data_IF_101505759426
#
_entry.id   IF_101505759426
#
_cell.length_a   1.000
_cell.length_b   1.000
_cell.length_c   1.000
_cell.angle_alpha   90.00
_cell.angle_beta   90.00
_cell.angle_gamma   90.00
#
_symmetry.space_group_name_H-M   'P 1'
#
loop_
_entity.id
_entity.type
_entity.pdbx_description
1 polymer ?
#
# COMPACT_ATOMS: atom_id res chain seq x y z
N UNK A 1 -4.90 5.87 -80.72
CA UNK A 1 -2.84 5.58 -79.88
C UNK A 1 -3.41 6.30 -78.48
N UNK A 2 -3.75 6.17 -77.14
CA UNK A 2 -3.91 6.97 -76.26
C UNK A 2 -2.68 6.22 -75.14
N UNK A 3 -1.92 7.36 -74.36
CA UNK A 3 -0.94 6.84 -73.82
C UNK A 3 -1.55 6.32 -72.05
N UNK A 4 -1.21 5.23 -71.53
CA UNK A 4 -1.83 4.44 -70.47
C UNK A 4 -0.19 5.69 -69.26
N UNK A 5 -1.31 6.28 -68.59
CA UNK A 5 -0.34 6.81 -67.23
C UNK A 5 -0.37 5.67 -66.17
N UNK A 6 0.74 4.81 -66.01
CA UNK A 6 0.94 4.29 -64.85
C UNK A 6 1.26 5.36 -63.56
N UNK A 7 0.42 5.22 -62.98
CA UNK A 7 0.01 5.82 -61.47
C UNK A 7 1.39 4.69 -60.40
N UNK A 8 2.51 5.02 -60.31
CA UNK A 8 2.75 4.19 -59.37
C UNK A 8 2.73 4.93 -57.83
N UNK A 9 1.61 3.95 -57.67
CA UNK A 9 1.42 4.14 -55.62
C UNK A 9 2.55 3.80 -54.74
N UNK A 10 3.42 4.88 -54.55
CA UNK A 10 4.55 4.97 -53.27
C UNK A 10 3.69 4.58 -51.93
N UNK A 11 3.50 2.83 -51.81
CA UNK A 11 3.35 2.26 -50.20
C UNK A 11 4.30 3.17 -49.21
N UNK A 12 3.92 4.28 -48.42
CA UNK A 12 4.76 4.32 -47.62
C UNK A 12 4.40 3.59 -46.47
N UNK A 13 5.65 2.70 -46.04
CA UNK A 13 5.60 1.56 -45.01
C UNK A 13 5.80 2.91 -43.61
N UNK A 14 4.93 3.74 -43.38
CA UNK A 14 4.97 3.65 -41.48
C UNK A 14 5.89 2.88 -40.55
N UNK A 15 6.95 2.89 -40.60
CA UNK A 15 7.66 2.03 -39.56
C UNK A 15 6.39 2.22 -37.77
N UNK A 16 5.81 1.45 -37.59
CA UNK A 16 5.21 1.59 -36.20
C UNK A 16 6.63 1.70 -35.30
N UNK A 17 6.46 3.11 -35.19
CA UNK A 17 7.76 2.96 -33.55
C UNK A 17 6.92 2.47 -32.17
N UNK A 18 7.86 1.94 -31.60
CA UNK A 18 7.52 1.19 -30.36
C UNK A 18 7.12 2.02 -29.09
N UNK A 19 5.41 2.00 -28.91
CA UNK A 19 4.98 2.80 -28.17
C UNK A 19 5.93 2.83 -26.88
N UNK A 20 5.74 3.93 -26.07
CA UNK A 20 6.62 4.19 -25.04
C UNK A 20 5.65 2.68 -24.08
N UNK A 21 6.65 1.80 -23.42
CA UNK A 21 5.73 1.06 -22.06
C UNK A 21 5.07 2.52 -20.93
N UNK A 22 3.85 2.32 -21.29
CA UNK A 22 3.29 3.52 -19.88
C UNK A 22 3.41 2.19 -18.73
N UNK A 23 3.25 2.49 -17.65
CA UNK A 23 3.29 1.44 -16.94
C UNK A 23 4.80 1.72 -15.43
N UNK A 24 5.66 2.51 -15.49
CA UNK A 24 6.69 2.62 -14.36
C UNK A 24 6.63 4.42 -14.16
N UNK A 25 5.74 4.65 -12.89
CA UNK A 25 5.68 6.07 -12.19
C UNK A 25 6.71 6.30 -11.93
N UNK A 26 7.20 7.94 -12.59
CA UNK A 26 9.25 7.51 -12.15
C UNK A 26 9.34 8.02 -10.58
N UNK A 27 10.41 7.93 -10.32
CA UNK A 27 10.83 7.95 -8.76
C UNK A 27 10.44 9.68 -8.55
N UNK A 28 9.63 9.88 -7.24
CA UNK A 28 9.97 11.77 -7.54
C UNK A 28 10.67 11.50 -6.14
N UNK A 29 10.98 12.97 -5.98
CA UNK A 29 11.71 13.43 -4.46
C UNK A 29 10.93 13.28 -3.37
N UNK A 30 9.58 13.23 -3.74
CA UNK A 30 8.74 12.67 -2.13
C UNK A 30 9.29 10.82 -1.76
N UNK A 31 9.39 10.25 -2.86
CA UNK A 31 9.82 8.84 -2.79
C UNK A 31 11.08 8.67 -2.42
N UNK A 32 12.51 9.31 -2.23
CA UNK A 32 13.42 9.56 -2.04
C UNK A 32 13.50 9.94 -0.55
N UNK A 33 12.37 10.70 0.09
CA UNK A 33 12.88 11.72 0.97
C UNK A 33 11.87 10.41 2.43
N UNK A 34 10.54 10.34 1.92
CA UNK A 34 9.13 10.01 2.50
C UNK A 34 8.90 8.29 2.73
N UNK A 35 9.30 7.82 1.58
CA UNK A 35 8.80 6.13 1.43
C UNK A 35 9.46 5.50 2.67
N UNK A 36 7.75 4.88 3.24
CA UNK A 36 7.85 3.47 4.73
C UNK A 36 9.53 2.74 4.36
N UNK A 37 9.70 2.30 5.18
CA UNK A 37 10.94 0.95 4.74
C UNK A 37 10.32 -0.10 4.67
N UNK A 38 8.88 -0.36 5.23
CA UNK A 38 7.89 -1.60 5.29
C UNK A 38 6.90 -1.37 4.90
N UNK A 39 7.05 -0.55 3.17
CA UNK A 39 5.83 -0.11 2.64
C UNK A 39 6.31 -1.14 1.41
N UNK A 40 5.51 -1.80 1.53
CA UNK A 40 5.98 -2.99 0.20
C UNK A 40 5.74 -2.56 -1.20
N UNK A 41 5.20 -1.39 -1.58
CA UNK A 41 4.76 -0.82 -2.80
C UNK A 41 5.66 0.43 -3.53
N UNK A 42 6.59 0.60 -2.35
CA UNK A 42 7.65 1.98 -2.43
C UNK A 42 8.33 1.34 -3.59
N UNK A 43 8.34 2.72 -4.55
CA UNK A 43 9.07 2.67 -5.49
C UNK A 43 10.19 2.95 -5.05
N UNK A 44 10.71 4.13 -4.40
CA UNK A 44 12.09 4.34 -3.91
C UNK A 44 12.79 3.94 -2.42
N UNK A 45 13.47 4.32 -2.43
CA UNK A 45 14.78 3.86 -1.14
C UNK A 45 13.89 3.85 0.23
N UNK A 46 13.46 3.08 1.23
CA UNK A 46 13.12 3.34 2.30
C UNK A 46 13.77 4.53 3.42
N UNK A 47 12.95 5.29 4.12
CA UNK A 47 13.57 6.09 4.64
C UNK A 47 13.16 6.04 5.94
N UNK A 48 14.40 5.42 7.38
CA UNK A 48 13.76 5.51 8.39
C UNK A 48 13.13 6.95 9.02
N UNK A 49 12.11 6.80 9.91
CA UNK A 49 11.96 8.00 10.77
C UNK A 49 13.11 9.09 11.31
N UNK A 50 14.28 8.32 11.68
CA UNK A 50 15.41 8.86 12.57
C UNK A 50 16.18 9.57 11.74
N UNK A 51 15.71 8.94 10.26
CA UNK A 51 16.77 9.92 9.28
C UNK A 51 15.82 10.97 7.92
N UNK A 52 14.48 10.83 8.16
CA UNK A 52 13.57 11.62 8.01
C UNK A 52 13.83 13.35 7.58
N UNK A 53 14.17 14.15 6.69
CA UNK A 53 14.23 15.45 6.83
C UNK A 53 12.73 15.80 6.65
N UNK A 54 12.10 15.95 7.77
CA UNK A 54 10.64 16.29 7.66
C UNK A 54 10.34 17.43 6.97
N UNK A 55 10.62 18.62 7.09
CA UNK A 55 10.20 19.49 6.42
C UNK A 55 10.72 19.79 4.59
N UNK A 56 11.70 19.21 4.30
CA UNK A 56 12.03 18.45 2.82
C UNK A 56 10.85 18.16 2.31
N UNK A 57 11.08 16.51 3.25
CA UNK A 57 10.19 15.88 2.99
C UNK A 57 8.48 16.23 2.15
N UNK A 58 8.03 16.95 3.16
CA UNK A 58 6.29 17.59 3.53
C UNK A 58 6.53 18.49 1.75
N UNK A 59 7.57 18.59 1.88
CA UNK A 59 7.81 20.26 0.82
C UNK A 59 7.80 19.22 -0.47
N UNK A 60 8.47 18.36 -0.71
CA UNK A 60 8.55 17.26 -1.57
C UNK A 60 7.18 16.72 -2.15
N UNK A 61 6.53 16.03 -1.36
CA UNK A 61 5.67 15.14 -1.29
C UNK A 61 4.34 16.20 -1.85
N UNK A 62 4.43 17.23 -1.02
CA UNK A 62 3.45 18.11 -1.43
C UNK A 62 3.18 18.66 -3.02
N UNK A 63 4.55 19.20 -3.27
CA UNK A 63 4.62 19.45 -4.71
C UNK A 63 4.64 18.16 -5.53
N UNK A 64 5.06 16.56 -5.35
CA UNK A 64 4.33 16.16 -6.21
C UNK A 64 3.60 15.24 -6.39
N UNK A 65 2.47 15.04 -5.26
CA UNK A 65 1.19 14.93 -5.22
C UNK A 65 0.24 16.18 -5.95
N UNK A 66 0.82 17.32 -5.70
CA UNK A 66 -0.10 18.51 -6.95
C UNK A 66 0.62 17.98 -7.87
N UNK A 67 1.84 17.61 -8.42
CA UNK A 67 1.89 17.42 -9.80
C UNK A 67 1.26 16.11 -10.12
N UNK A 68 1.11 15.15 -9.64
CA UNK A 68 0.44 13.84 -9.61
C UNK A 68 -0.66 13.64 -8.46
N UNK A 69 -2.46 14.27 -8.93
CA UNK A 69 -3.09 14.07 -7.97
C UNK A 69 -3.58 12.18 -8.27
N UNK A 70 -4.27 12.57 -6.98
CA UNK A 70 -4.92 10.99 -7.06
C UNK A 70 -3.83 9.63 -7.08
N UNK A 71 -2.67 9.73 -6.66
CA UNK A 71 -1.60 9.11 -6.79
C UNK A 71 -1.32 8.26 -5.25
N UNK A 72 -2.26 7.11 -4.58
CA UNK A 72 -2.03 6.84 -3.77
C UNK A 72 -0.92 6.25 -2.83
N UNK A 73 0.00 6.42 -3.19
CA UNK A 73 1.65 6.14 -3.02
C UNK A 73 1.76 7.51 -2.37
N UNK A 74 1.74 8.55 -2.98
CA UNK A 74 2.03 9.69 -2.59
C UNK A 74 1.50 10.69 -1.66
N UNK A 75 -0.11 10.09 -1.50
CA UNK A 75 -0.98 10.64 -0.24
C UNK A 75 -0.37 9.88 0.92
N UNK A 76 0.04 8.94 0.85
CA UNK A 76 0.71 7.96 1.88
C UNK A 76 1.99 8.51 2.53
N UNK A 77 2.85 8.72 1.53
CA UNK A 77 3.75 9.34 1.69
C UNK A 77 3.88 10.86 2.38
N UNK A 78 2.90 11.65 1.28
CA UNK A 78 2.67 12.62 2.26
C UNK A 78 1.97 12.78 3.75
N UNK A 79 0.99 11.87 4.03
CA UNK A 79 0.48 11.72 5.12
C UNK A 79 1.42 11.58 6.05
N UNK A 80 2.41 10.83 6.12
CA UNK A 80 3.46 9.78 6.92
C UNK A 80 4.48 11.53 7.29
N UNK A 81 4.88 12.00 6.46
CA UNK A 81 5.80 12.82 6.20
C UNK A 81 5.12 14.17 7.69
N UNK A 82 3.91 14.30 7.48
CA UNK A 82 3.12 15.82 7.96
C UNK A 82 2.87 15.07 9.41
N UNK A 83 2.70 13.68 9.22
CA UNK A 83 2.67 13.16 11.27
C UNK A 83 3.37 13.14 12.12
N UNK A 84 4.76 12.99 11.24
CA UNK A 84 6.23 13.12 11.71
C UNK A 84 6.44 14.53 12.11
N UNK A 85 5.77 15.19 11.22
CA UNK A 85 5.98 16.83 11.46
C UNK A 85 5.09 17.37 12.33
N UNK A 86 4.32 16.44 13.20
CA UNK A 86 3.10 17.12 14.32
C UNK A 86 2.19 17.63 13.59
N UNK A 87 2.04 17.37 12.58
CA UNK A 87 0.57 17.70 12.12
C UNK A 87 -0.74 17.26 11.60
N UNK A 88 -1.22 16.12 12.82
CA UNK A 88 -1.92 15.28 12.42
C UNK A 88 -3.70 15.39 11.37
N UNK A 89 -3.70 17.07 11.68
CA UNK A 89 -4.96 17.62 10.68
C UNK A 89 -5.04 17.70 9.53
N UNK A 90 -3.51 17.94 9.14
CA UNK A 90 -3.46 18.06 7.70
C UNK A 90 -2.68 16.55 7.37
N UNK A 91 -2.68 15.52 7.75
CA UNK A 91 -1.72 14.05 7.64
C UNK A 91 -2.90 13.20 7.53
N UNK A 92 -3.92 12.86 8.16
CA UNK A 92 -5.36 12.21 8.08
C UNK A 92 -5.84 12.28 6.87
N UNK A 93 -6.49 13.44 6.51
CA UNK A 93 -6.85 13.29 5.14
C UNK A 93 -6.18 12.67 3.59
N UNK A 94 -4.88 12.65 4.30
CA UNK A 94 -4.08 12.16 2.91
C UNK A 94 -4.40 10.98 3.10
N UNK A 95 -4.29 10.29 4.60
CA UNK A 95 -3.80 8.97 4.75
C UNK A 95 -5.06 8.21 4.20
N UNK A 96 -6.75 8.96 4.84
CA UNK A 96 -7.70 8.15 4.20
C UNK A 96 -7.55 8.88 2.60
N UNK A 97 -7.31 9.92 1.62
CA UNK A 97 -7.42 9.14 0.43
C UNK A 97 -6.31 8.26 -0.05
N UNK A 98 -5.26 8.23 0.37
CA UNK A 98 -4.12 6.83 0.16
C UNK A 98 -5.00 5.47 0.35
N UNK A 99 -5.75 5.20 1.09
CA UNK A 99 -6.65 4.30 1.63
C UNK A 99 -7.59 4.21 1.08
N UNK A 100 -8.74 4.75 0.48
CA UNK A 100 -9.45 5.00 -0.45
C UNK A 100 -9.21 4.93 -1.70
N UNK A 101 -7.97 4.93 -2.20
CA UNK A 101 -7.36 4.57 -3.34
C UNK A 101 -6.70 3.65 -3.37
N UNK A 102 -6.80 2.34 -2.69
CA UNK A 102 -6.39 1.06 -2.43
C UNK A 102 -5.14 0.87 -2.06
N UNK A 103 -4.26 1.72 -1.58
CA UNK A 103 -3.20 1.61 -1.11
C UNK A 103 -3.16 0.80 0.48
N UNK A 104 -2.52 -0.43 -0.08
CA UNK A 104 -2.50 -1.88 0.92
C UNK A 104 -1.63 -1.18 2.31
N UNK A 105 -0.84 -0.71 2.38
CA UNK A 105 0.35 0.27 3.40
C UNK A 105 -0.59 1.22 3.87
N UNK A 106 -1.41 2.23 2.86
CA UNK A 106 -2.63 3.21 4.25
C UNK A 106 -3.76 2.35 4.91
N UNK A 107 -4.24 1.74 4.41
CA UNK A 107 -4.97 0.57 4.63
C UNK A 107 -4.54 0.34 5.96
N UNK A 108 -3.21 -0.56 6.26
CA UNK A 108 -2.48 -1.11 7.04
C UNK A 108 -2.26 0.27 7.98
N UNK A 109 -1.89 0.96 8.01
CA UNK A 109 -1.29 2.38 8.96
C UNK A 109 -2.60 2.72 9.36
N UNK A 110 -3.46 3.45 8.39
CA UNK A 110 -4.95 3.85 9.16
C UNK A 110 -5.61 2.90 9.99
N UNK A 111 -5.60 1.49 9.93
CA UNK A 111 -6.24 0.37 10.66
C UNK A 111 -5.73 0.48 12.41
N UNK A 112 -4.22 0.80 12.05
CA UNK A 112 -3.12 1.11 13.43
C UNK A 112 -4.09 2.15 14.37
N UNK A 113 -4.39 3.06 13.50
CA UNK A 113 -4.84 4.49 14.37
C UNK A 113 -5.92 4.19 14.65
N UNK A 114 -6.91 3.54 13.81
CA UNK A 114 -8.00 3.12 14.83
C UNK A 114 -8.39 2.40 15.67
N UNK A 115 -7.00 1.68 15.33
CA UNK A 115 -7.39 0.47 16.76
C UNK A 115 -6.93 1.33 17.92
N UNK A 116 -5.82 2.01 17.66
CA UNK A 116 -5.09 2.76 19.14
C UNK A 116 -5.97 4.04 19.13
N UNK A 117 -6.64 4.80 18.74
CA UNK A 117 -6.95 6.00 19.04
C UNK A 117 -6.08 6.98 18.57
N UNK A 118 -5.05 6.93 18.06
CA UNK A 118 -4.28 7.92 18.31
C UNK A 118 -4.60 9.08 16.92
N UNK A 119 -4.79 9.83 17.41
CA UNK A 119 -5.21 11.40 16.73
C UNK A 119 -6.47 11.13 15.87
N UNK A 120 -6.82 10.21 15.82
CA UNK A 120 -8.66 9.74 15.28
C UNK A 120 -9.47 9.15 16.19
N UNK A 121 -11.09 9.51 16.52
CA UNK A 121 -11.36 8.31 17.07
C UNK A 121 -11.45 7.28 17.04
N UNK A 122 -11.22 6.01 18.09
CA UNK A 122 -11.20 4.59 18.22
C UNK A 122 -12.20 3.76 17.36
N UNK A 123 -11.70 2.83 16.23
CA UNK A 123 -12.82 2.40 15.38
C UNK A 123 -12.55 1.03 15.10
N UNK A 124 -12.58 0.18 15.62
CA UNK A 124 -11.84 -1.26 15.75
C UNK A 124 -12.59 -1.53 14.91
N UNK A 125 -14.09 -1.82 13.91
CA UNK A 125 -14.33 -2.27 13.25
C UNK A 125 -14.47 -1.69 11.86
N UNK A 126 -14.15 -0.43 11.93
CA UNK A 126 -13.66 0.12 10.34
C UNK A 126 -12.41 -0.78 10.45
N UNK A 127 -11.22 -0.25 11.26
CA UNK A 127 -10.01 -1.05 11.50
C UNK A 127 -9.73 -2.37 10.57
N UNK A 128 -10.78 -3.21 11.18
CA UNK A 128 -11.10 -4.58 11.20
C UNK A 128 -10.97 -4.99 9.57
N UNK A 129 -12.08 -4.01 8.78
CA UNK A 129 -12.43 -4.27 7.30
C UNK A 129 -11.38 -3.34 6.85
N UNK A 130 -10.71 -2.71 7.25
CA UNK A 130 -9.38 -1.86 6.27
C UNK A 130 -8.12 -2.82 6.22
N UNK A 131 -7.92 -3.74 7.18
CA UNK A 131 -7.18 -4.73 7.48
C UNK A 131 -7.02 -5.98 6.47
N UNK A 132 -8.10 -6.38 6.65
CA UNK A 132 -8.99 -7.49 5.65
C UNK A 132 -8.50 -6.96 4.63
N UNK A 133 -8.94 -5.86 3.89
CA UNK A 133 -8.95 -5.09 2.34
C UNK A 133 -7.29 -5.34 1.95
N UNK A 134 -6.05 -4.91 3.57
CA UNK A 134 -4.89 -5.14 3.06
C UNK A 134 -3.95 -6.27 3.17
N UNK A 135 -4.56 -6.57 3.48
CA UNK A 135 -3.91 -8.54 3.98
C UNK A 135 -4.70 -9.32 2.84
N UNK A 136 -6.19 -9.04 1.77
CA UNK A 136 -6.11 -9.07 0.72
C UNK A 136 -5.68 -9.03 -0.35
N UNK A 137 -4.91 -7.92 -0.01
CA UNK A 137 -3.94 -7.03 -1.24
C UNK A 137 -2.55 -7.59 -1.07
N UNK A 138 -1.72 -8.89 -0.07
CA UNK A 138 -0.93 -9.44 0.22
C UNK A 138 0.28 -8.62 0.98
N UNK A 139 -0.56 -7.90 1.99
CA UNK A 139 0.24 -6.76 2.62
C UNK A 139 0.72 -7.83 3.98
N UNK A 140 1.55 -8.01 3.76
CA UNK A 140 2.55 -8.92 5.03
C UNK A 140 2.28 -8.69 6.05
N UNK A 141 2.64 -7.01 6.78
CA UNK A 141 1.84 -7.33 8.14
C UNK A 141 0.22 -7.30 8.45
N UNK A 142 -0.60 -7.07 7.47
CA UNK A 142 -2.16 -6.80 7.64
C UNK A 142 -2.52 -8.33 7.66
N UNK A 143 -1.62 -9.03 6.98
CA UNK A 143 -1.89 -10.63 7.17
C UNK A 143 -1.76 -11.26 8.26
N UNK A 144 -0.82 -10.62 8.54
CA UNK A 144 -0.21 -11.14 10.00
C UNK A 144 -0.91 -10.94 10.91
N UNK A 145 -1.16 -9.42 11.30
CA UNK A 145 -1.82 -8.36 12.70
C UNK A 145 -3.62 -8.75 12.31
N UNK A 146 -4.18 -9.10 11.21
CA UNK A 146 -5.90 -9.56 11.03
C UNK A 146 -6.13 -10.53 11.13
N UNK A 147 -4.91 -11.98 10.94
CA UNK A 147 -5.39 -13.14 11.55
C UNK A 147 -4.94 -13.69 13.06
N UNK A 148 -4.01 -13.03 13.28
CA UNK A 148 -3.68 -12.71 14.81
C UNK A 148 -4.72 -11.82 15.83
N UNK A 149 -5.43 -10.89 15.41
CA UNK A 149 -6.35 -10.59 15.99
C UNK A 149 -7.97 -11.03 15.98
N UNK A 150 -8.10 -11.69 15.19
CA UNK A 150 -9.37 -13.03 14.85
C UNK A 150 -9.01 -13.66 15.71
N UNK A 151 -7.40 -14.30 15.69
CA UNK A 151 -7.91 -15.61 16.47
C UNK A 151 -7.54 -15.39 18.18
N UNK A 152 -7.47 -14.30 18.60
CA UNK A 152 -7.34 -13.92 19.91
C UNK A 152 -8.63 -13.42 20.07
N UNK A 153 -10.22 -13.76 19.15
CA UNK A 153 -11.21 -13.54 19.06
C UNK A 153 -11.75 -11.97 19.33
N UNK A 154 -10.57 -11.10 18.77
CA UNK A 154 -10.72 -9.50 18.24
C UNK A 154 -11.80 -9.16 17.31
N UNK A 155 -12.33 -8.14 17.17
CA UNK A 155 -13.15 -8.11 16.11
C UNK A 155 -14.59 -8.71 16.22
N UNK A 156 -14.75 -9.62 16.70
CA UNK A 156 -15.89 -10.37 17.12
C UNK A 156 -17.35 -9.98 17.18
N UNK A 157 -17.20 -8.51 17.94
CA UNK A 157 -18.31 -6.99 17.95
C UNK A 157 -18.37 -6.70 16.91
N UNK A 158 -17.69 -6.80 15.44
CA UNK A 158 -18.01 -5.90 14.43
C UNK A 158 -19.15 -6.96 13.29
N UNK A 159 -20.03 -6.37 12.40
CA UNK A 159 -20.14 -6.92 11.52
C UNK A 159 -19.60 -7.75 9.98
N UNK A 160 -18.44 -8.47 11.01
CA UNK A 160 -17.60 -8.95 9.82
C UNK A 160 -17.55 -10.19 10.09
N UNK A 161 -18.10 -10.81 9.19
CA UNK A 161 -17.66 -12.83 9.04
C UNK A 161 -16.24 -12.89 8.68
N UNK A 162 -15.30 -13.60 9.32
CA UNK A 162 -14.45 -14.01 9.09
C UNK A 162 -14.30 -15.72 8.54
N UNK A 163 -14.19 -16.19 7.79
CA UNK A 163 -14.14 -17.82 7.40
C UNK A 163 -12.70 -18.32 8.08
N UNK A 164 -12.74 -19.27 9.14
CA UNK A 164 -11.05 -19.75 9.49
C UNK A 164 -10.66 -19.62 7.84
N UNK A 165 -11.12 -20.65 7.04
CA UNK A 165 -9.73 -20.93 5.78
C UNK A 165 -9.51 -19.31 5.31
N UNK A 166 -10.17 -18.60 5.41
CA UNK A 166 -9.61 -17.47 4.70
C UNK A 166 -8.48 -16.93 6.24
N UNK A 167 -8.27 -16.77 7.24
CA UNK A 167 -7.57 -16.59 8.04
C UNK A 167 -6.18 -17.56 7.81
N UNK A 168 -6.66 -18.82 7.91
CA UNK A 168 -5.51 -20.05 7.01
C UNK A 168 -4.69 -19.72 6.12
N UNK A 169 -5.49 -19.20 4.70
CA UNK A 169 -4.97 -18.12 3.76
C UNK A 169 -3.92 -17.45 3.80
N UNK A 170 -4.42 -16.36 4.84
CA UNK A 170 -3.51 -14.94 5.28
C UNK A 170 -2.17 -15.94 6.22
N UNK A 171 -2.28 -16.81 7.02
CA UNK A 171 -0.63 -17.52 7.16
C UNK A 171 -0.17 -17.68 6.64
N UNK A 172 -0.56 -18.80 5.86
CA UNK A 172 0.12 -19.60 4.56
C UNK A 172 0.86 -18.69 3.76
N UNK A 173 0.06 -17.74 3.10
CA UNK A 173 1.16 -16.66 2.65
C UNK A 173 2.08 -15.64 3.22
N UNK A 174 1.65 -15.35 4.87
CA UNK A 174 2.64 -14.74 5.01
C UNK A 174 3.96 -15.65 5.41
N UNK A 175 3.71 -16.78 5.64
CA UNK A 175 4.75 -17.88 6.08
C UNK A 175 5.78 -17.89 5.16
N UNK A 176 5.10 -17.90 3.44
CA UNK A 176 6.01 -17.80 2.43
C UNK A 176 7.21 -16.67 2.64
N UNK A 177 6.55 -15.72 2.98
CA UNK A 177 7.05 -14.32 2.81
C UNK A 177 8.11 -13.84 3.88
N UNK A 178 7.49 -14.31 5.04
CA UNK A 178 8.49 -14.13 6.52
C UNK A 178 9.80 -14.86 6.49
N UNK A 179 10.01 -16.06 5.89
CA UNK A 179 10.61 -16.48 5.93
C UNK A 179 12.33 -15.99 5.78
N UNK A 180 13.34 -16.74 6.59
CA UNK A 180 14.23 -15.52 7.04
C UNK A 180 14.20 -14.02 7.65
N UNK A 181 13.04 -13.65 7.64
CA UNK A 181 12.96 -12.33 8.74
C UNK A 181 12.73 -12.41 9.64
N UNK A 182 12.68 -11.42 10.44
CA UNK A 182 12.19 -11.47 12.21
C UNK A 182 10.78 -11.93 12.21
N UNK A 183 10.12 -11.75 11.36
CA UNK A 183 8.68 -12.39 11.16
C UNK A 183 8.69 -13.89 11.72
N UNK A 184 9.22 -14.44 11.07
CA UNK A 184 9.41 -16.27 10.58
C UNK A 184 8.66 -16.80 11.71
N UNK A 185 9.28 -16.69 13.02
CA UNK A 185 8.88 -17.10 14.76
C UNK A 185 7.38 -16.24 14.19
N UNK A 186 6.74 -15.75 14.53
CA UNK A 186 5.49 -15.03 14.69
C UNK A 186 4.58 -15.52 14.18
N UNK A 187 4.64 -16.09 12.79
CA UNK A 187 3.88 -16.52 11.99
C UNK A 187 3.86 -18.04 12.12
N UNK A 188 4.84 -18.23 12.19
CA UNK A 188 4.85 -20.22 12.87
C UNK A 188 3.90 -20.35 13.71
N UNK A 189 4.71 -19.29 15.01
CA UNK A 189 2.88 -19.39 16.17
C UNK A 189 2.06 -18.79 15.62
N UNK A 190 1.49 -18.26 14.93
CA UNK A 190 0.02 -18.00 14.17
C UNK A 190 -0.25 -19.62 13.38
N UNK A 191 0.20 -20.03 12.52
CA UNK A 191 0.18 -21.41 12.17
C UNK A 191 0.00 -22.52 13.15
N UNK A 192 0.30 -22.71 14.24
CA UNK A 192 0.04 -23.50 15.60
C UNK A 192 -0.91 -23.62 16.10
N UNK A 193 -1.00 -22.27 16.56
CA UNK A 193 -2.79 -21.88 16.91
C UNK A 193 -3.94 -22.49 16.08
N UNK A 194 -3.42 -22.34 14.83
CA UNK A 194 -4.61 -22.55 13.59
C UNK A 194 -4.87 -24.51 14.06
N UNK A 195 -3.67 -25.12 13.86
CA UNK A 195 -3.79 -26.56 13.93
C UNK A 195 -4.40 -27.37 15.43
N UNK A 196 -4.04 -26.39 16.46
CA UNK A 196 -4.62 -26.78 17.86
C UNK A 196 -5.88 -26.97 18.01
N UNK A 197 -6.56 -26.39 17.46
CA UNK A 197 -8.25 -26.33 17.77
C UNK A 197 -9.12 -27.55 17.36
N UNK A 198 -8.55 -28.23 16.42
CA UNK A 198 -9.08 -29.84 15.89
C UNK A 198 -9.26 -30.79 17.34
#
# INVERSE_FOLDING_TARGET
MRPVLSVLAAILLAAALPRPVEGREAVTACDRLASHPDDPDRTGPGVPQERMDMPRAVTACTADLAAAPGTPRLAYQLSRALMLSGKPDAALPKLEESAAGGYRHARFVLGLLLISGKGVAADPCRAASLWREAAQAGHLLAEISFAATVLDGGFGRCALEVPEAEVRGYIAHARVQAKGTRLEQEVEELAEALEGDE
#
